data_IF_222956750129
#
_entry.id   IF_222956750129
#
_cell.length_a   1.000
_cell.length_b   1.000
_cell.length_c   1.000
_cell.angle_alpha   90.00
_cell.angle_beta   90.00
_cell.angle_gamma   90.00
#
_symmetry.space_group_name_H-M   'P 1'
#
loop_
_entity.id
_entity.type
_entity.pdbx_description
1 polymer ?
#
# COMPACT_ATOMS: atom_id res chain seq x y z
N UNK A 1 12.88 7.79 -3.36
CA UNK A 1 11.53 6.92 -3.73
C UNK A 1 10.71 6.82 -4.44
N UNK A 2 9.92 5.23 -4.85
CA UNK A 2 8.89 5.35 -5.08
C UNK A 2 7.48 4.71 -4.61
N UNK A 3 5.90 5.58 -4.86
CA UNK A 3 4.75 4.85 -4.50
C UNK A 3 4.36 3.75 -5.56
N UNK A 4 3.95 3.03 -5.15
CA UNK A 4 3.64 1.78 -6.06
C UNK A 4 1.86 1.69 -5.55
N UNK A 5 0.65 1.51 -6.73
CA UNK A 5 -0.38 1.20 -6.28
C UNK A 5 -1.20 0.35 -7.09
N UNK A 6 -1.78 -0.69 -6.68
CA UNK A 6 -3.28 -1.34 -6.84
C UNK A 6 -4.47 -0.63 -6.67
N UNK A 7 -5.00 -0.08 -7.28
CA UNK A 7 -6.78 0.11 -6.75
C UNK A 7 -7.37 0.40 -7.62
N UNK A 8 -8.77 -0.65 -7.47
CA UNK A 8 -9.81 -0.34 -8.31
C UNK A 8 -10.60 0.31 -8.13
N UNK A 9 -11.19 1.52 -7.29
CA UNK A 9 -12.01 2.16 -6.64
C UNK A 9 -11.22 3.67 -5.69
N UNK A 10 -10.04 4.09 -6.00
CA UNK A 10 -8.93 4.81 -5.38
C UNK A 10 -8.96 4.88 -3.92
N UNK A 11 -9.51 4.01 -3.45
CA UNK A 11 -8.91 4.07 -2.03
C UNK A 11 -7.78 3.69 -1.45
N UNK A 12 -6.82 2.45 -2.37
CA UNK A 12 -5.27 2.78 -2.11
C UNK A 12 -4.56 3.86 -2.73
N UNK A 13 -5.22 3.51 -3.92
CA UNK A 13 -4.47 5.35 -4.30
C UNK A 13 -4.68 6.59 -4.09
N UNK A 14 -5.05 6.84 -2.97
CA UNK A 14 -5.31 7.83 -1.99
C UNK A 14 -4.35 7.65 -1.24
N UNK A 15 -4.34 6.65 -0.48
CA UNK A 15 -3.66 6.37 0.72
C UNK A 15 -2.12 6.70 0.19
N UNK A 16 -1.72 5.88 -0.65
CA UNK A 16 -0.51 5.61 -1.42
C UNK A 16 0.13 7.12 -1.81
N UNK A 17 -0.36 8.14 -2.37
CA UNK A 17 -0.43 9.34 -2.91
C UNK A 17 -0.09 10.15 -1.73
N UNK A 18 -0.95 10.17 -0.77
CA UNK A 18 -1.12 11.26 0.32
C UNK A 18 0.06 10.69 1.24
N UNK A 19 0.36 9.09 1.88
CA UNK A 19 1.91 8.37 2.08
C UNK A 19 2.76 8.99 1.63
N UNK A 20 3.30 8.91 0.33
CA UNK A 20 4.18 8.88 -0.72
C UNK A 20 4.59 10.18 -0.09
N UNK A 21 3.50 11.37 -0.75
CA UNK A 21 3.89 13.20 -0.75
C UNK A 21 4.31 14.19 0.79
N UNK A 22 3.69 13.42 1.70
CA UNK A 22 3.65 13.44 3.29
C UNK A 22 5.59 13.32 3.65
N UNK A 23 5.79 12.06 2.63
CA UNK A 23 7.55 11.81 3.01
C UNK A 23 8.29 12.41 1.95
N UNK A 24 7.71 12.94 0.66
CA UNK A 24 8.41 12.79 -0.24
C UNK A 24 7.90 13.64 -1.41
N UNK A 25 7.71 15.20 -0.84
CA UNK A 25 6.74 15.73 -2.40
C UNK A 25 7.14 15.76 -3.40
N UNK A 26 8.39 14.97 -3.65
CA UNK A 26 9.10 14.88 -5.47
C UNK A 26 9.07 14.07 -5.73
N UNK A 27 8.36 12.81 -5.26
CA UNK A 27 8.56 11.16 -5.34
C UNK A 27 7.33 11.34 -6.20
N UNK A 28 7.74 10.16 -7.13
CA UNK A 28 6.87 9.54 -7.89
C UNK A 28 5.46 8.77 -7.92
N UNK A 29 4.48 8.66 -7.63
CA UNK A 29 3.30 7.84 -7.48
C UNK A 29 2.33 7.27 -8.82
N UNK A 30 3.06 5.92 -9.09
CA UNK A 30 2.07 5.35 -10.48
C UNK A 30 1.56 3.88 -9.78
N UNK A 31 0.46 3.90 -10.78
CA UNK A 31 -0.44 2.57 -10.73
C UNK A 31 0.95 1.33 -11.20
N UNK A 32 0.41 0.02 -10.59
CA UNK A 32 1.03 -0.84 -10.69
C UNK A 32 1.01 -1.68 -11.82
N UNK A 33 -0.19 -0.94 -13.12
CA UNK A 33 -0.13 -1.16 -14.27
C UNK A 33 0.80 -0.63 -15.17
N UNK A 34 1.44 0.70 -14.62
CA UNK A 34 2.17 1.53 -15.47
C UNK A 34 3.44 1.33 -16.16
N UNK A 35 3.45 1.32 -17.67
CA UNK A 35 4.93 0.67 -18.77
C UNK A 35 5.57 1.11 -18.12
N UNK A 36 5.75 2.12 -17.40
CA UNK A 36 7.24 2.36 -16.93
C UNK A 36 7.59 1.90 -15.82
N UNK A 37 6.88 1.52 -14.80
CA UNK A 37 6.72 1.03 -13.50
C UNK A 37 8.20 0.03 -12.83
N UNK A 38 8.51 -1.12 -14.02
CA UNK A 38 9.80 -1.53 -13.87
C UNK A 38 11.10 -0.60 -13.64
N UNK A 39 11.08 0.85 -14.46
CA UNK A 39 11.92 1.27 -15.05
C UNK A 39 12.01 2.54 -13.92
N UNK A 40 11.51 2.68 -13.40
CA UNK A 40 11.24 3.83 -12.11
C UNK A 40 11.61 2.79 -10.67
N UNK A 41 10.99 1.38 -10.58
CA UNK A 41 11.60 0.39 -9.36
C UNK A 41 13.50 0.14 -9.69
N UNK A 42 14.10 0.53 -10.94
CA UNK A 42 15.40 0.70 -10.98
C UNK A 42 16.00 1.89 -10.59
N UNK A 43 15.82 2.87 -10.46
CA UNK A 43 15.74 3.99 -10.21
C UNK A 43 15.54 4.09 -8.57
N UNK A 44 14.86 3.36 -8.03
CA UNK A 44 14.36 3.36 -6.88
C UNK A 44 15.30 2.67 -5.58
N UNK A 45 15.56 2.96 -5.01
CA UNK A 45 16.12 2.60 -3.75
C UNK A 45 14.80 1.86 -2.54
N UNK A 46 14.25 2.97 -2.19
CA UNK A 46 12.73 2.56 -1.50
C UNK A 46 11.47 2.77 -1.92
N UNK A 47 10.72 1.36 -1.42
CA UNK A 47 9.49 1.45 -2.88
C UNK A 47 8.50 1.62 -1.31
N UNK A 48 7.56 2.03 -1.64
CA UNK A 48 6.09 1.90 -0.95
C UNK A 48 5.38 1.50 -1.99
N UNK A 49 4.86 -0.26 -1.87
CA UNK A 49 3.80 -1.01 -2.62
C UNK A 49 2.65 -1.08 -1.66
N UNK A 50 1.08 -0.16 -1.88
CA UNK A 50 -0.15 -0.07 -1.75
C UNK A 50 -0.76 -1.02 -2.61
N UNK A 51 -1.61 -1.49 -2.16
CA UNK A 51 -2.88 -2.96 -2.34
C UNK A 51 -4.14 -3.06 -1.56
N UNK A 52 -5.34 -3.53 -2.00
CA UNK A 52 -6.54 -3.52 -1.24
C UNK A 52 -6.62 -4.78 -0.91
N UNK A 53 -6.76 -5.25 0.30
CA UNK A 53 -6.92 -6.44 0.61
C UNK A 53 -7.95 -7.25 0.37
N UNK A 54 -7.71 -8.52 -0.15
CA UNK A 54 -8.57 -9.80 -0.66
C UNK A 54 -8.36 -10.50 0.08
N UNK A 55 -9.37 -11.44 0.30
CA UNK A 55 -9.63 -12.61 1.55
C UNK A 55 -8.14 -12.92 2.54
N UNK A 56 -8.29 -11.78 2.93
CA UNK A 56 -7.01 -11.81 3.93
C UNK A 56 -5.31 -11.99 3.61
N UNK A 57 -5.23 -11.73 1.99
CA UNK A 57 -4.20 -11.80 0.98
C UNK A 57 -4.10 -10.17 0.24
N UNK A 58 -2.86 -10.34 -0.40
CA UNK A 58 -2.48 -9.46 -1.82
C UNK A 58 -2.92 -10.25 -2.97
N UNK A 59 -4.20 -9.03 -3.53
CA UNK A 59 -4.17 -9.55 -4.93
C UNK A 59 -2.95 -10.31 -5.87
N UNK A 60 -4.15 -11.42 -6.21
CA UNK A 60 -3.64 -12.42 -7.40
C UNK A 60 -2.45 -11.56 -8.04
N UNK A 61 -2.88 -9.79 -9.14
CA UNK A 61 -2.13 -9.28 -9.90
C UNK A 61 -0.92 -8.82 -9.10
N UNK A 62 -1.23 -8.36 -7.89
CA UNK A 62 0.18 -7.64 -6.83
C UNK A 62 1.15 -9.16 -6.79
N UNK A 63 0.73 -10.09 -6.07
CA UNK A 63 2.00 -11.68 -6.28
C UNK A 63 2.41 -12.00 -7.34
N UNK A 64 1.67 -11.77 -8.21
CA UNK A 64 2.08 -12.17 -9.96
C UNK A 64 3.13 -11.36 -9.92
N UNK A 65 3.07 -9.86 -10.45
CA UNK A 65 3.77 -8.72 -10.39
C UNK A 65 5.50 -8.74 -9.68
N UNK A 66 5.13 -9.52 -8.47
CA UNK A 66 6.33 -9.64 -7.43
C UNK A 66 7.56 -10.81 -7.98
N UNK A 67 6.29 -11.94 -7.98
CA UNK A 67 7.14 -12.80 -8.49
C UNK A 67 7.77 -12.80 -10.11
N UNK A 68 6.82 -12.16 -10.83
CA UNK A 68 7.68 -12.37 -12.38
C UNK A 68 8.84 -11.38 -12.50
N UNK A 69 9.15 -10.64 -11.47
CA UNK A 69 10.17 -9.33 -11.36
C UNK A 69 10.90 -9.58 -10.19
N UNK A 70 10.85 -11.16 -10.08
CA UNK A 70 11.57 -11.56 -8.55
C UNK A 70 13.24 -10.85 -8.73
N UNK A 71 13.87 -10.49 -9.71
CA UNK A 71 15.28 -10.24 -9.86
C UNK A 71 15.14 -8.58 -9.23
N UNK A 72 13.69 -8.00 -8.89
CA UNK A 72 14.16 -6.40 -9.34
C UNK A 72 13.89 -6.14 -7.68
N UNK A 73 14.02 -6.99 -6.76
CA UNK A 73 13.41 -6.40 -5.01
C UNK A 73 14.58 -6.81 -4.48
N UNK A 74 15.86 -7.61 -5.04
CA UNK A 74 16.84 -7.59 -3.86
C UNK A 74 17.43 -6.62 -3.76
N UNK A 75 17.87 -6.18 -2.42
CA UNK A 75 18.61 -5.02 -2.01
C UNK A 75 17.65 -3.81 -1.77
N UNK A 76 16.16 -3.86 -2.11
CA UNK A 76 15.32 -2.72 -2.21
C UNK A 76 14.76 -2.78 -0.57
N UNK A 77 14.45 -1.24 0.02
CA UNK A 77 13.82 -1.09 0.80
C UNK A 77 12.22 -0.89 0.32
N UNK A 78 11.48 -2.23 1.20
CA UNK A 78 10.22 -2.21 0.96
C UNK A 78 9.15 -1.62 1.85
N UNK A 79 8.00 -0.75 1.74
CA UNK A 79 7.17 -0.64 3.17
C UNK A 79 5.67 -0.97 2.04
N UNK A 80 5.16 -2.12 2.31
CA UNK A 80 3.60 -2.95 1.82
C UNK A 80 2.41 -2.14 2.63
N UNK A 81 1.63 -1.34 1.82
CA UNK A 81 0.54 -0.65 2.37
C UNK A 81 -0.30 -1.41 2.16
N UNK A 82 -1.20 -2.23 3.11
CA UNK A 82 -2.44 -3.20 2.99
C UNK A 82 -3.45 -2.24 3.06
N UNK A 83 -5.15 -1.72 2.41
CA UNK A 83 -5.70 -0.86 2.65
C UNK A 83 -7.23 -1.98 2.65
N UNK A 84 -8.02 -1.57 3.74
CA UNK A 84 -9.07 -3.14 3.56
C UNK A 84 -10.63 -2.31 3.95
N UNK A 85 -11.71 -2.69 3.87
CA UNK A 85 -13.14 -2.20 4.62
C UNK A 85 -12.99 -2.47 6.10
N UNK A 86 -13.13 -4.29 6.37
CA UNK A 86 -13.38 -4.50 7.38
C UNK A 86 -12.58 -5.10 7.87
N UNK A 87 -11.77 -5.87 7.52
CA UNK A 87 -10.98 -6.82 7.93
C UNK A 87 -9.97 -7.14 7.02
N UNK A 88 -8.65 -7.12 7.16
CA UNK A 88 -7.50 -7.35 6.29
C UNK A 88 -6.30 -8.46 6.60
N UNK A 89 -7.14 -9.33 7.96
CA UNK A 89 -5.87 -10.77 8.05
C UNK A 89 -4.41 -10.34 8.18
N UNK A 90 -4.21 -11.15 7.26
CA UNK A 90 -2.47 -11.53 6.92
C UNK A 90 -1.67 -10.17 5.65
N UNK A 91 -3.00 -9.27 5.01
CA UNK A 91 -2.77 -8.56 3.74
C UNK A 91 -1.39 -7.70 3.75
N UNK A 92 -0.77 -7.08 4.21
CA UNK A 92 0.24 -6.76 4.29
C UNK A 92 1.69 -7.60 4.69
N UNK A 93 1.64 -8.26 5.42
CA UNK A 93 2.80 -9.69 5.80
C UNK A 93 2.76 -10.57 4.49
N UNK A 94 1.49 -11.25 3.70
CA UNK A 94 1.41 -12.22 2.81
C UNK A 94 2.67 -11.14 1.38
N UNK A 95 2.90 -9.96 1.65
CA UNK A 95 3.34 -9.16 -0.03
C UNK A 95 5.06 -9.29 0.73
N UNK A 96 4.66 -8.95 2.01
CA UNK A 96 6.15 -8.73 2.49
C UNK A 96 6.76 -9.97 2.80
N UNK A 97 6.66 -10.93 3.02
CA UNK A 97 6.69 -12.13 2.53
C UNK A 97 7.56 -12.86 1.55
N UNK A 98 6.90 -12.54 0.50
CA UNK A 98 6.87 -13.16 -0.92
C UNK A 98 7.94 -12.05 -1.48
N UNK A 99 8.28 -11.03 -1.20
CA UNK A 99 9.51 -9.68 -1.39
C UNK A 99 10.73 -10.62 -0.70
N UNK A 100 10.44 -10.66 0.86
CA UNK A 100 11.39 -10.72 1.36
C UNK A 100 12.40 -12.54 0.49
N UNK A 101 11.46 -13.26 0.62
CA UNK A 101 11.93 -14.34 -0.27
C UNK A 101 12.72 -14.06 -1.67
N UNK A 102 12.29 -12.95 -2.02
CA UNK A 102 13.15 -12.21 -3.08
C UNK A 102 14.69 -11.57 -2.87
N UNK A 103 14.46 -11.41 -2.05
CA UNK A 103 15.87 -10.58 -1.19
C UNK A 103 15.33 -9.11 -1.09
N UNK A 104 14.04 -8.48 -0.95
CA UNK A 104 13.70 -7.53 -0.55
C UNK A 104 13.99 -7.21 1.04
N UNK A 105 14.50 -5.99 1.52
CA UNK A 105 14.40 -5.86 3.34
C UNK A 105 13.39 -5.15 3.38
N UNK A 106 12.35 -5.30 4.39
CA UNK A 106 10.54 -4.88 4.35
C UNK A 106 11.54 -3.80 5.47
N UNK A 107 11.11 -2.72 5.66
CA UNK A 107 10.64 -1.76 6.48
C UNK A 107 9.69 -2.01 7.28
N UNK A 108 8.52 -2.05 6.90
CA UNK A 108 7.17 -1.65 7.66
C UNK A 108 5.93 -2.36 6.86
N UNK A 109 4.72 -3.12 7.85
CA UNK A 109 3.75 -2.89 7.27
C UNK A 109 2.65 -2.28 7.35
N UNK A 110 1.71 -1.40 6.89
CA UNK A 110 1.02 -0.69 7.05
C UNK A 110 -0.64 -1.42 6.97
N UNK A 111 -1.42 -1.21 7.73
CA UNK A 111 -2.92 -1.75 7.53
C UNK A 111 -3.56 -0.19 7.82
N UNK A 112 -4.70 0.12 6.33
CA UNK A 112 -4.84 1.25 6.73
C UNK A 112 -6.61 0.77 6.21
N UNK A 113 -7.79 1.16 7.25
CA UNK A 113 -9.16 1.22 7.50
C UNK A 113 -9.57 2.07 6.42
N UNK A 114 -10.60 1.81 5.20
CA UNK A 114 -11.25 2.56 4.22
C UNK A 114 -12.48 2.16 4.14
N UNK A 115 -12.96 3.36 3.47
CA UNK A 115 -14.60 3.06 3.55
C UNK A 115 -14.90 1.53 2.44
N UNK A 116 -15.62 0.70 2.64
CA UNK A 116 -16.18 -0.11 1.99
C UNK A 116 -16.72 0.19 0.26
N UNK A 117 -15.65 -0.59 -0.88
CA UNK A 117 -16.29 -0.42 -2.38
C UNK A 117 -17.20 -1.48 -2.54
N UNK A 118 -17.59 -2.45 -1.79
CA UNK A 118 -18.58 -3.06 -2.28
C UNK A 118 -19.87 -2.38 -2.36
N UNK A 119 -20.37 -1.69 -3.03
CA UNK A 119 -21.16 -0.59 -2.66
C UNK A 119 -23.26 -1.70 -2.86
N UNK A 120 -22.80 -2.65 -3.13
CA UNK A 120 -23.96 -4.00 -3.62
C UNK A 120 -24.54 -4.45 -2.54
N UNK A 121 -23.84 -4.61 -1.24
CA UNK A 121 -24.26 -5.13 -0.03
C UNK A 121 -25.05 -4.31 1.04
N UNK A 122 -26.30 -4.27 1.13
CA UNK A 122 -27.21 -3.69 2.18
C UNK A 122 -26.28 -3.51 3.18
N UNK A 123 -25.64 -4.58 3.49
CA UNK A 123 -24.94 -4.55 5.33
C UNK A 123 -24.08 -3.55 5.21
N UNK A 124 -23.47 -3.20 3.85
CA UNK A 124 -22.16 -2.21 4.46
C UNK A 124 -22.46 -1.03 3.54
N UNK A 125 -23.66 -0.65 3.69
CA UNK A 125 -24.17 0.86 3.43
C UNK A 125 -23.73 1.79 4.64
N UNK A 126 -23.17 2.92 4.23
CA UNK A 126 -22.69 3.37 5.31
C UNK A 126 -23.41 4.66 5.68
N UNK A 127 -24.01 5.26 6.93
CA UNK A 127 -24.44 6.80 6.18
C UNK A 127 -22.78 7.30 6.01
N UNK A 128 -23.19 9.07 6.06
CA UNK A 128 -22.06 9.86 5.12
C UNK A 128 -21.26 10.13 6.37
N UNK A 129 -21.59 10.71 7.39
CA UNK A 129 -21.00 10.60 8.78
C UNK A 129 -20.41 9.19 9.47
N UNK A 130 -20.39 8.45 8.66
CA UNK A 130 -19.49 7.43 9.47
C UNK A 130 -18.72 6.63 8.11
N UNK A 131 -18.92 7.42 6.77
CA UNK A 131 -17.86 7.68 5.77
C UNK A 131 -16.51 8.37 5.90
N UNK A 132 -16.97 9.74 6.76
CA UNK A 132 -16.29 11.16 7.09
C UNK A 132 -15.06 10.04 7.87
N UNK A 133 -16.00 9.63 9.39
CA UNK A 133 -15.39 9.51 10.16
C UNK A 133 -13.73 7.99 10.18
N UNK A 134 -14.25 7.61 8.85
CA UNK A 134 -13.19 6.29 8.16
C UNK A 134 -12.14 7.10 7.79
N UNK A 135 -12.37 8.17 6.99
CA UNK A 135 -11.63 8.90 6.36
C UNK A 135 -10.67 9.70 7.23
N UNK A 136 -11.13 10.65 7.98
CA UNK A 136 -10.60 10.60 9.46
C UNK A 136 -9.72 10.06 9.96
N UNK A 137 -9.68 9.02 10.51
CA UNK A 137 -8.99 7.80 11.18
C UNK A 137 -7.83 7.63 10.19
N UNK A 138 -8.27 7.08 8.82
CA UNK A 138 -7.26 6.76 7.38
C UNK A 138 -6.19 7.83 7.60
N UNK A 139 -6.46 9.06 7.67
CA UNK A 139 -5.79 10.08 7.31
C UNK A 139 -4.76 10.33 8.52
N UNK A 140 -5.30 10.43 9.67
CA UNK A 140 -4.45 10.74 10.84
C UNK A 140 -3.85 9.47 11.09
N UNK A 141 -3.86 8.09 10.54
CA UNK A 141 -2.86 7.15 10.55
C UNK A 141 -2.14 7.20 9.12
N UNK A 142 -2.11 7.28 8.25
CA UNK A 142 -1.15 7.63 7.59
C UNK A 142 0.04 9.02 7.27
N UNK A 143 -0.88 9.92 8.54
CA UNK A 143 0.36 10.98 9.48
C UNK A 143 1.06 10.65 9.72
N UNK A 144 0.73 9.33 10.76
CA UNK A 144 1.47 9.16 11.92
C UNK A 144 2.12 7.99 11.09
N UNK A 145 2.01 7.57 10.22
CA UNK A 145 2.84 6.53 9.30
C UNK A 145 4.32 7.42 8.58
N UNK A 146 3.82 8.24 8.69
CA UNK A 146 4.62 8.78 7.14
C UNK A 146 5.44 9.40 8.49
N UNK A 147 5.06 10.58 9.36
CA UNK A 147 6.18 11.12 10.64
C UNK A 147 7.10 9.86 11.33
N UNK A 148 6.44 8.85 11.37
CA UNK A 148 7.65 7.76 11.93
C UNK A 148 8.25 7.30 10.71
N UNK A 149 7.95 7.13 9.54
CA UNK A 149 8.80 6.32 8.06
C UNK A 149 10.15 7.69 8.25
N UNK A 150 9.33 8.69 8.17
CA UNK A 150 10.60 9.79 7.93
C UNK A 150 11.78 10.31 9.19
N UNK A 151 11.53 9.68 10.84
CA UNK A 151 12.64 9.90 11.63
C UNK A 151 12.87 8.32 11.69
N UNK A 152 13.04 7.23 10.31
CA UNK A 152 13.57 5.82 10.66
C UNK A 152 12.71 4.77 11.75
N UNK A 153 11.52 5.32 12.27
CA UNK A 153 10.99 4.18 13.21
C UNK A 153 9.98 3.97 12.28
N UNK A 154 10.16 2.46 12.19
CA UNK A 154 8.99 2.09 10.99
C UNK A 154 8.67 1.06 11.79
N UNK A 155 7.10 1.77 11.47
CA UNK A 155 5.47 0.98 11.75
C UNK A 155 5.67 -0.37 11.84
N UNK A 156 5.55 -1.48 12.52
CA UNK A 156 4.84 -2.94 12.74
C UNK A 156 4.22 -3.62 12.43
#
# INVERSE_FOLDING_TARGET
MIGIYLSGTGNTKYCITKLVKLIDASADVVPLEDESVIDKIKRNGTIILGYPTQFSNAPYMVRDFIKTNASLWKGRKMICVATMGAFSGDGAGCAARLLKKYGAEILSGVHIKMPDSVCDSKLLKRQMDEYNKIMEKADRKIYEAAKRIIQGDYPK
#
